data_IF_482009979629
#
_entry.id   IF_482009979629
#
_cell.length_a   1.000
_cell.length_b   1.000
_cell.length_c   1.000
_cell.angle_alpha   90.00
_cell.angle_beta   90.00
_cell.angle_gamma   90.00
#
_symmetry.space_group_name_H-M   'P 1'
#
loop_
_entity.id
_entity.type
_entity.pdbx_description
1 polymer ?
#
# COMPACT_ATOMS: atom_id res chain seq x y z
N UNK A 1 22.00 40.00 11.13
CA UNK A 1 20.78 38.74 10.67
C UNK A 1 20.71 37.72 10.22
N UNK A 2 20.94 36.60 11.02
CA UNK A 2 20.89 35.17 10.10
C UNK A 2 19.32 35.53 9.60
N UNK A 3 19.37 34.92 8.09
CA UNK A 3 17.82 34.54 7.90
C UNK A 3 17.42 33.51 8.69
N UNK A 4 16.42 33.36 9.72
CA UNK A 4 15.40 32.38 10.66
C UNK A 4 15.38 31.67 9.28
N UNK A 5 15.69 30.11 9.47
CA UNK A 5 15.43 28.84 8.84
C UNK A 5 13.89 29.03 9.17
N UNK A 6 13.00 28.96 8.05
CA UNK A 6 11.45 28.30 7.95
C UNK A 6 11.75 26.96 8.90
N UNK A 7 11.24 26.93 10.06
CA UNK A 7 10.79 25.29 10.45
C UNK A 7 9.62 25.25 9.77
N UNK A 8 9.91 24.72 9.01
CA UNK A 8 8.37 23.81 8.40
C UNK A 8 8.76 22.72 9.34
N UNK A 9 7.68 22.10 10.66
CA UNK A 9 7.72 21.24 11.48
C UNK A 9 6.37 20.22 10.19
N UNK A 10 6.83 19.68 9.01
CA UNK A 10 6.18 18.45 8.98
C UNK A 10 5.23 17.55 9.72
N UNK A 11 4.37 17.32 10.15
CA UNK A 11 3.81 16.41 10.51
C UNK A 11 4.65 15.37 10.49
N UNK A 12 5.40 14.80 10.27
CA UNK A 12 5.99 13.46 9.76
C UNK A 12 5.44 12.49 10.27
N UNK A 13 4.84 12.28 10.87
CA UNK A 13 4.48 11.10 11.66
C UNK A 13 2.78 11.73 12.59
N UNK A 14 1.96 12.58 11.52
CA UNK A 14 0.85 12.23 12.04
C UNK A 14 -0.06 11.02 11.96
N UNK A 15 0.66 9.88 10.83
CA UNK A 15 -0.06 8.94 11.39
C UNK A 15 -0.09 7.96 12.59
N UNK A 16 -0.90 7.55 12.92
CA UNK A 16 -1.59 6.83 14.29
C UNK A 16 -2.00 5.34 13.70
N UNK A 17 -1.97 4.34 14.17
CA UNK A 17 -3.01 3.03 13.97
C UNK A 17 -3.51 2.94 14.27
N UNK A 18 -4.50 1.92 13.44
CA UNK A 18 -6.13 1.88 14.47
C UNK A 18 -5.84 0.91 15.84
N UNK A 19 -6.40 0.60 16.81
CA UNK A 19 -6.24 -0.05 18.02
C UNK A 19 -6.76 -1.53 17.84
N UNK A 20 -8.08 -1.91 17.11
CA UNK A 20 -8.50 -3.24 16.72
C UNK A 20 -8.08 -3.63 15.67
N UNK A 21 -6.83 -4.48 15.28
CA UNK A 21 -6.40 -5.31 14.88
C UNK A 21 -7.24 -6.51 14.33
N UNK A 22 -7.52 -6.54 12.73
CA UNK A 22 -8.31 -7.28 11.96
C UNK A 22 -7.63 -8.40 11.28
N UNK A 23 -6.51 -7.63 10.41
CA UNK A 23 -5.34 -9.14 9.98
C UNK A 23 -3.63 -8.35 10.45
N UNK A 24 -2.92 -9.48 11.10
CA UNK A 24 -1.83 -8.98 11.29
C UNK A 24 -1.26 -10.43 10.82
N UNK A 25 -0.33 -10.30 9.30
CA UNK A 25 0.77 -11.24 9.15
C UNK A 25 1.95 -10.81 8.87
N UNK A 26 3.28 -11.52 9.80
CA UNK A 26 4.47 -10.91 10.35
C UNK A 26 5.18 -12.03 9.23
N UNK A 27 4.67 -13.33 8.73
CA UNK A 27 5.53 -14.45 7.70
C UNK A 27 5.86 -15.03 8.83
N UNK A 28 6.07 -15.10 9.60
CA UNK A 28 7.18 -16.44 10.41
C UNK A 28 7.00 -17.33 10.52
N UNK A 29 5.35 -17.94 10.76
CA UNK A 29 4.79 -19.57 10.19
C UNK A 29 5.21 -19.92 8.74
N UNK A 30 5.24 -18.90 7.98
CA UNK A 30 4.75 -19.55 6.39
C UNK A 30 6.32 -19.89 6.19
N UNK A 31 5.91 -21.19 4.87
CA UNK A 31 7.07 -21.89 4.45
C UNK A 31 7.52 -21.51 2.69
N UNK A 32 8.57 -21.58 2.93
CA UNK A 32 9.27 -21.22 1.63
C UNK A 32 8.98 -22.02 0.12
N UNK A 33 8.77 -21.22 -0.74
CA UNK A 33 8.85 -21.23 -1.82
C UNK A 33 6.76 -21.91 -2.08
N UNK A 34 6.15 -21.83 -0.87
CA UNK A 34 4.55 -22.04 -1.32
C UNK A 34 4.08 -20.34 -1.37
N UNK A 35 2.30 -20.46 -1.81
CA UNK A 35 1.91 -19.18 -1.64
C UNK A 35 1.36 -18.97 -0.34
N UNK A 36 1.57 -18.10 0.42
CA UNK A 36 0.79 -17.35 1.66
C UNK A 36 -0.19 -18.07 2.21
N UNK A 37 -0.21 -18.31 3.36
CA UNK A 37 -1.61 -19.13 3.59
C UNK A 37 -2.54 -18.33 4.31
N UNK A 38 -2.57 -17.05 4.65
CA UNK A 38 -3.86 -16.14 5.09
C UNK A 38 -3.55 -15.17 3.43
N UNK A 39 -3.28 -15.55 2.81
CA UNK A 39 -3.83 -14.39 1.72
C UNK A 39 -4.56 -15.46 0.43
N UNK A 40 -5.09 -14.87 -0.30
CA UNK A 40 -5.92 -15.32 -1.59
C UNK A 40 -5.01 -14.88 -3.14
N UNK A 41 -5.27 -15.83 -3.64
CA UNK A 41 -4.33 -15.71 -4.71
C UNK A 41 -5.73 -15.53 -6.39
N UNK A 42 -5.99 -14.06 -6.74
CA UNK A 42 -7.00 -13.72 -7.70
C UNK A 42 -6.30 -13.91 -9.12
N UNK A 43 -4.89 -13.50 -9.13
CA UNK A 43 -4.40 -14.27 -10.59
C UNK A 43 -3.07 -14.00 -10.15
N UNK A 44 -2.48 -14.66 -11.50
CA UNK A 44 -0.61 -14.59 -11.26
C UNK A 44 -0.24 -15.76 -10.66
N UNK A 45 0.77 -15.61 -10.01
CA UNK A 45 1.57 -16.21 -9.58
C UNK A 45 2.57 -15.16 -8.37
N UNK A 46 2.93 -15.77 -7.04
CA UNK A 46 2.74 -15.59 -5.76
C UNK A 46 3.79 -17.00 -4.62
N UNK A 47 4.83 -16.33 -4.30
CA UNK A 47 5.56 -17.46 -3.53
C UNK A 47 5.87 -16.71 -2.11
N UNK A 48 6.27 -17.29 -0.93
CA UNK A 48 6.77 -16.94 0.29
C UNK A 48 8.38 -17.50 -0.16
N UNK A 49 9.58 -16.31 0.06
CA UNK A 49 10.56 -16.18 0.07
C UNK A 49 10.91 -15.72 1.10
N UNK A 50 12.82 -15.60 1.80
CA UNK A 50 13.42 -15.28 2.27
C UNK A 50 14.55 -14.44 1.94
N UNK A 51 14.48 -12.59 2.06
CA UNK A 51 14.98 -12.00 1.99
C UNK A 51 15.41 -10.90 2.80
N UNK A 52 16.91 -10.48 3.15
CA UNK A 52 17.45 -9.69 3.46
C UNK A 52 17.07 -9.77 5.20
N UNK A 53 16.55 -10.93 5.62
CA UNK A 53 16.65 -11.57 6.94
C UNK A 53 14.97 -11.82 7.33
N UNK A 54 13.96 -11.36 6.53
CA UNK A 54 12.19 -11.65 6.56
C UNK A 54 12.13 -12.57 5.80
N UNK A 55 11.22 -12.96 6.05
CA UNK A 55 10.18 -13.76 4.94
C UNK A 55 9.60 -12.85 4.27
N UNK A 56 8.90 -12.78 2.98
CA UNK A 56 8.24 -11.83 2.44
C UNK A 56 7.46 -12.66 0.65
N UNK A 57 6.50 -12.45 0.89
CA UNK A 57 5.82 -12.51 -0.75
C UNK A 57 6.38 -11.69 -1.60
N UNK A 58 7.17 -12.81 -2.40
CA UNK A 58 7.93 -12.49 -4.19
C UNK A 58 6.19 -12.17 -5.33
N UNK A 59 6.44 -11.04 -5.87
CA UNK A 59 5.63 -11.13 -6.27
C UNK A 59 6.28 -10.62 -8.20
N UNK A 60 6.38 -11.23 -8.97
CA UNK A 60 7.54 -11.13 -10.47
C UNK A 60 6.65 -11.33 -11.68
N UNK A 61 5.58 -11.85 -11.59
CA UNK A 61 4.88 -11.59 -12.82
C UNK A 61 3.93 -10.63 -13.09
N UNK A 62 3.79 -10.18 -14.24
CA UNK A 62 2.94 -9.04 -14.58
C UNK A 62 1.35 -9.17 -14.39
N UNK A 63 0.87 -8.73 -14.02
CA UNK A 63 -0.87 -8.89 -13.39
C UNK A 63 -1.05 -9.78 -12.47
N UNK A 64 -0.25 -10.49 -11.49
CA UNK A 64 -0.50 -10.81 -10.17
C UNK A 64 -1.20 -10.15 -9.72
N UNK A 65 -2.53 -10.61 -8.47
CA UNK A 65 -3.12 -10.26 -8.20
C UNK A 65 -3.30 -10.57 -7.01
N UNK A 66 -2.88 -10.34 -5.06
CA UNK A 66 -2.94 -11.39 -4.13
C UNK A 66 -4.12 -9.75 -3.49
N UNK A 67 -4.79 -10.91 -2.23
CA UNK A 67 -5.32 -10.38 -1.24
C UNK A 67 -5.19 -10.80 0.28
N UNK A 68 -5.37 -9.86 1.43
CA UNK A 68 -5.57 -10.59 2.50
C UNK A 68 -6.89 -11.25 2.90
N UNK A 69 -7.03 -12.80 3.03
CA UNK A 69 -8.07 -13.97 3.31
C UNK A 69 -8.84 -13.84 4.30
N UNK A 70 -10.17 -12.92 4.20
CA UNK A 70 -11.06 -12.50 5.37
C UNK A 70 -11.84 -13.35 5.26
N UNK A 71 -12.99 -13.11 6.57
CA UNK A 71 -14.30 -14.09 6.84
C UNK A 71 -15.47 -13.02 5.61
N UNK A 72 -15.31 -11.59 6.08
CA UNK A 72 -16.09 -11.19 5.24
C UNK A 72 -15.23 -10.05 4.06
N UNK A 73 -15.18 -11.05 3.16
CA UNK A 73 -14.10 -10.82 1.64
C UNK A 73 -14.57 -9.50 1.19
N UNK A 74 -15.67 -8.39 1.55
CA UNK A 74 -15.59 -7.70 0.65
C UNK A 74 -16.13 -6.14 1.31
N UNK A 75 -16.33 -6.51 2.35
CA UNK A 75 -16.62 -5.12 3.36
C UNK A 75 -15.97 -5.52 4.96
N UNK A 76 -14.63 -5.34 5.36
CA UNK A 76 -13.94 -5.59 6.33
C UNK A 76 -13.28 -4.38 6.76
N UNK A 77 -12.85 -3.18 6.19
CA UNK A 77 -12.45 -2.61 6.17
C UNK A 77 -12.94 -1.07 7.09
N UNK A 78 -14.27 -0.89 6.57
CA UNK A 78 -15.33 0.35 7.71
C UNK A 78 -14.75 1.62 6.93
N UNK A 79 -15.02 2.19 7.87
CA UNK A 79 -14.72 3.68 7.46
C UNK A 79 -14.16 4.72 8.40
N UNK A 80 -13.09 3.98 9.47
CA UNK A 80 -11.91 4.29 9.73
C UNK A 80 -10.80 3.05 9.90
N UNK A 81 -9.79 3.26 9.50
CA UNK A 81 -8.76 2.33 9.63
C UNK A 81 -7.68 2.71 9.04
N UNK A 82 -6.64 1.84 8.97
CA UNK A 82 -5.01 1.80 8.86
C UNK A 82 -4.56 0.37 7.98
N UNK A 83 -3.31 0.64 7.49
CA UNK A 83 -2.94 -0.21 6.68
C UNK A 83 -1.22 -0.11 6.38
N UNK A 84 -0.51 -0.99 7.12
CA UNK A 84 0.92 -0.72 7.00
C UNK A 84 1.15 -2.71 6.66
N UNK A 85 2.47 -2.08 6.09
CA UNK A 85 3.42 -3.18 5.09
C UNK A 85 4.75 -2.61 4.74
N UNK A 86 5.41 -3.52 4.95
CA UNK A 86 6.66 -3.42 4.24
C UNK A 86 6.92 -3.77 2.60
N UNK A 87 7.63 -2.79 1.81
CA UNK A 87 8.10 -2.97 0.62
C UNK A 87 9.38 -2.88 0.62
N UNK A 88 9.85 -4.02 -0.71
CA UNK A 88 10.93 -3.67 -1.48
C UNK A 88 11.00 -3.89 -2.77
N UNK A 89 12.01 -3.75 -3.31
CA UNK A 89 12.51 -3.74 -5.13
C UNK A 89 13.53 -3.67 -5.40
N UNK A 90 14.14 -4.85 -5.80
CA UNK A 90 15.26 -4.88 -6.41
C UNK A 90 15.36 -4.06 -7.76
N UNK A 91 16.22 -2.55 -7.73
CA UNK A 91 15.91 -2.23 -8.94
C UNK A 91 17.40 -2.59 -9.40
N UNK A 92 17.55 -2.93 -10.44
CA UNK A 92 18.74 -2.77 -11.50
C UNK A 92 18.56 -2.01 -12.57
N UNK A 93 19.43 -1.52 -13.88
CA UNK A 93 19.72 -0.65 -14.50
C UNK A 93 18.90 -1.71 -15.48
N UNK A 94 17.86 -0.53 -15.88
CA UNK A 94 16.55 -1.06 -16.67
C UNK A 94 15.75 -1.53 -16.50
N UNK A 95 15.41 -2.15 -15.01
CA UNK A 95 14.04 -2.64 -14.27
C UNK A 95 13.08 -1.64 -14.22
N UNK A 96 12.12 -2.74 -14.08
CA UNK A 96 10.76 -1.01 -13.85
C UNK A 96 9.89 -2.12 -13.39
N UNK A 97 9.23 -1.52 -11.86
CA UNK A 97 8.34 -2.67 -11.39
C UNK A 97 7.17 -1.41 -11.16
N UNK A 98 5.98 -1.49 -11.00
CA UNK A 98 4.75 -0.66 -10.64
C UNK A 98 3.65 -1.58 -9.85
N UNK A 99 4.16 -1.54 -8.87
CA UNK A 99 2.95 -1.97 -7.53
C UNK A 99 1.59 -1.10 -7.35
N UNK A 100 0.48 -1.68 -7.52
CA UNK A 100 -0.73 -0.96 -7.08
C UNK A 100 -0.98 -1.67 -5.56
N UNK A 101 -1.36 -0.55 -4.92
CA UNK A 101 -2.53 -1.04 -3.92
C UNK A 101 -3.76 -0.35 -3.61
N UNK A 102 -4.56 -1.24 -4.22
CA UNK A 102 -5.69 -1.05 -4.09
C UNK A 102 -7.04 -0.66 -3.10
N UNK A 103 -7.81 0.00 -3.03
CA UNK A 103 -9.19 -0.16 -2.19
C UNK A 103 -10.23 -0.03 -3.23
N UNK A 104 -11.25 -0.99 -2.88
CA UNK A 104 -11.91 -1.27 -3.49
C UNK A 104 -13.73 -1.45 -2.92
N UNK A 105 -14.30 -1.03 -3.82
CA UNK A 105 -16.00 -0.92 -3.33
C UNK A 105 -15.95 -2.36 -2.49
N UNK A 106 -17.16 -1.85 -1.55
CA UNK A 106 -17.89 -2.94 -0.98
C UNK A 106 -18.50 -3.66 -1.08
N UNK A 107 -19.24 -3.48 -1.94
CA UNK A 107 -20.63 -4.11 -2.54
C UNK A 107 -19.89 -5.19 -3.56
N UNK A 108 -18.93 -5.04 -4.45
CA UNK A 108 -18.35 -5.26 -5.54
C UNK A 108 -17.06 -6.54 -5.57
N UNK A 109 -17.12 -7.52 -6.29
CA UNK A 109 -15.85 -8.50 -6.69
C UNK A 109 -15.39 -7.99 -7.30
N UNK A 110 -15.58 -7.21 -8.53
CA UNK A 110 -15.17 -6.80 -9.40
C UNK A 110 -13.29 -6.31 -9.02
N UNK A 111 -12.38 -6.51 -9.52
CA UNK A 111 -11.02 -6.00 -9.18
C UNK A 111 -10.90 -5.04 -10.11
N UNK A 112 -11.92 -4.64 -11.01
CA UNK A 112 -11.88 -3.44 -11.74
C UNK A 112 -12.68 -2.27 -10.95
N UNK A 113 -13.09 -2.36 -9.92
CA UNK A 113 -14.07 -1.76 -9.16
C UNK A 113 -13.04 -0.77 -8.00
N UNK A 114 -12.27 -0.17 -8.10
CA UNK A 114 -11.27 0.86 -7.36
C UNK A 114 -11.95 1.61 -6.90
N UNK A 115 -11.94 2.57 -5.85
CA UNK A 115 -11.86 4.00 -5.41
C UNK A 115 -11.35 4.49 -5.03
N UNK A 116 -10.29 4.14 -4.75
CA UNK A 116 -8.50 4.98 -5.00
C UNK A 116 -7.83 3.84 -4.73
N UNK A 117 -6.62 4.48 -5.51
CA UNK A 117 -5.42 3.22 -5.19
C UNK A 117 -4.53 4.63 -5.53
N UNK A 118 -2.80 3.96 -4.83
CA UNK A 118 -1.59 4.46 -5.59
C UNK A 118 -0.91 3.08 -6.13
N UNK A 119 0.01 3.90 -6.68
CA UNK A 119 1.01 3.06 -7.10
C UNK A 119 2.58 3.56 -7.43
N UNK A 120 3.43 3.00 -7.03
CA UNK A 120 5.01 2.98 -6.65
C UNK A 120 4.87 2.39 -7.90
N UNK A 121 5.79 4.06 -8.86
CA UNK A 121 6.54 3.35 -10.21
C UNK A 121 7.70 3.41 -9.96
N UNK A 122 9.38 2.28 -10.32
CA UNK A 122 10.65 2.83 -10.10
C UNK A 122 10.88 2.52 -11.29
N UNK A 123 11.91 2.89 -11.97
CA UNK A 123 12.49 2.93 -13.35
C UNK A 123 13.16 3.52 -13.54
N UNK A 124 14.17 3.39 -14.13
CA UNK A 124 16.27 4.25 -14.44
C UNK A 124 15.49 5.53 -14.01
N UNK A 125 16.16 6.56 -13.36
CA UNK A 125 16.27 7.83 -12.57
C UNK A 125 14.77 8.46 -11.90
N UNK A 126 13.77 7.71 -11.92
CA UNK A 126 12.71 8.06 -11.72
C UNK A 126 12.09 7.05 -9.90
N UNK A 127 11.76 7.58 -8.89
CA UNK A 127 11.06 7.21 -8.17
C UNK A 127 9.92 7.92 -7.70
N UNK A 128 8.61 7.72 -7.87
CA UNK A 128 7.30 8.45 -7.30
C UNK A 128 6.44 7.75 -6.92
N UNK A 129 5.40 8.13 -6.48
CA UNK A 129 4.18 7.46 -5.89
C UNK A 129 2.96 8.26 -6.49
N UNK A 130 2.16 7.98 -7.51
CA UNK A 130 1.15 8.31 -7.82
C UNK A 130 -0.07 7.66 -7.12
N UNK A 131 -1.20 8.88 -7.03
CA UNK A 131 -2.73 7.85 -6.62
C UNK A 131 -3.59 9.19 -7.29
N UNK A 132 -4.77 7.98 -7.12
CA UNK A 132 -6.34 7.83 -7.91
C UNK A 132 -7.24 8.00 -7.01
N UNK A 133 -8.24 8.78 -7.05
CA UNK A 133 -9.48 8.27 -6.42
C UNK A 133 -10.99 8.81 -7.08
N UNK A 134 -11.82 8.21 -6.67
CA UNK A 134 -13.05 8.76 -7.22
C UNK A 134 -13.66 9.89 -6.63
N UNK A 135 -14.16 10.80 -7.45
CA UNK A 135 -14.74 12.19 -7.05
C UNK A 135 -16.46 12.21 -7.63
N UNK A 136 -17.23 13.20 -7.19
CA UNK A 136 -18.61 13.04 -7.41
C UNK A 136 -18.77 13.84 -9.04
N UNK A 137 -17.19 13.96 -9.77
CA UNK A 137 -17.71 15.00 -11.19
C UNK A 137 -16.24 14.13 -11.59
N UNK A 138 -15.81 12.37 -11.22
CA UNK A 138 -15.63 11.64 -11.95
C UNK A 138 -13.63 11.28 -10.91
N UNK A 139 -12.61 11.31 -11.87
CA UNK A 139 -11.57 10.71 -11.12
C UNK A 139 -10.50 11.91 -10.62
N UNK A 140 -9.77 11.92 -9.87
CA UNK A 140 -8.75 12.51 -9.20
C UNK A 140 -7.81 12.10 -9.03
N UNK A 141 -6.37 12.56 -9.63
CA UNK A 141 -5.29 12.48 -9.29
C UNK A 141 -4.10 12.91 -8.67
N UNK A 142 -2.86 12.44 -8.00
CA UNK A 142 -1.70 13.10 -7.27
C UNK A 142 -0.67 12.73 -8.02
N UNK A 143 0.80 13.16 -7.33
CA UNK A 143 2.05 12.79 -7.78
C UNK A 143 3.01 12.97 -6.51
N UNK A 144 3.82 12.30 -6.39
CA UNK A 144 4.75 12.49 -5.38
C UNK A 144 6.01 12.40 -5.25
N UNK A 145 6.83 12.66 -5.66
CA UNK A 145 8.63 12.69 -6.06
C UNK A 145 8.90 12.29 -4.61
N UNK A 146 9.55 11.01 -4.40
CA UNK A 146 10.38 10.37 -3.20
C UNK A 146 11.18 9.57 -3.75
N UNK A 147 12.76 9.91 -3.31
CA UNK A 147 13.56 8.46 -3.44
C UNK A 147 13.61 7.51 -2.72
N UNK A 148 12.75 6.10 -3.02
CA UNK A 148 13.09 5.40 -2.22
C UNK A 148 14.18 4.46 -1.93
N UNK A 149 14.58 4.01 -1.38
CA UNK A 149 15.87 3.25 -1.57
C UNK A 149 15.28 1.55 -2.50
N UNK A 150 16.08 1.44 -3.46
CA UNK A 150 16.18 0.20 -3.31
C UNK A 150 16.76 -0.82 -2.57
N UNK A 151 16.40 -1.85 -2.68
CA UNK A 151 17.14 -3.15 -2.13
C UNK A 151 17.23 -3.01 -0.65
N UNK A 152 16.52 -2.11 0.12
CA UNK A 152 16.14 -2.11 1.56
C UNK A 152 14.83 -2.16 1.71
N UNK A 153 14.21 -2.18 2.76
CA UNK A 153 12.98 -2.41 3.49
C UNK A 153 12.21 -0.98 3.87
N UNK A 154 11.25 -0.46 2.69
CA UNK A 154 10.41 0.46 2.73
C UNK A 154 8.67 0.47 3.89
N UNK A 155 8.71 1.14 4.54
CA UNK A 155 7.49 1.16 5.38
C UNK A 155 6.37 2.51 4.72
N UNK A 156 5.36 1.71 3.92
CA UNK A 156 4.44 2.00 3.61
C UNK A 156 2.64 1.89 4.75
N UNK A 157 2.17 2.96 5.34
CA UNK A 157 1.20 3.40 6.12
C UNK A 157 -0.14 4.24 5.60
N UNK A 158 -0.84 3.56 5.58
CA UNK A 158 -1.97 4.61 4.86
C UNK A 158 -2.75 4.65 6.27
N UNK A 159 -3.74 5.53 6.02
CA UNK A 159 -4.51 6.25 7.04
C UNK A 159 -5.91 6.27 6.26
N UNK A 160 -7.19 5.91 6.73
CA UNK A 160 -8.58 6.49 5.98
C UNK A 160 -9.60 6.80 7.58
N UNK A 161 -9.64 7.97 7.25
CA UNK A 161 -10.97 8.37 8.70
C UNK A 161 -11.93 8.84 7.60
N UNK A 162 -13.10 8.30 7.33
CA UNK A 162 -14.46 8.81 6.37
C UNK A 162 -14.38 9.35 6.01
N UNK A 163 -13.71 10.32 4.81
CA UNK A 163 -13.38 10.51 4.10
C UNK A 163 -11.97 10.82 3.56
N UNK A 164 -11.43 11.38 4.43
CA UNK A 164 -9.83 11.61 4.26
C UNK A 164 -8.98 10.63 4.13
N UNK A 165 -8.32 10.84 3.35
CA UNK A 165 -6.80 9.66 2.85
C UNK A 165 -5.57 9.60 2.82
N UNK A 166 -5.06 9.08 3.63
CA UNK A 166 -3.54 9.55 3.84
C UNK A 166 -2.86 8.58 3.31
N UNK A 167 -1.20 8.64 2.60
CA UNK A 167 -0.10 7.51 2.10
C UNK A 167 1.17 8.22 2.86
N UNK A 168 1.59 7.09 3.64
CA UNK A 168 3.25 7.44 4.08
C UNK A 168 4.10 6.40 3.91
N UNK A 169 5.22 6.93 3.13
CA UNK A 169 6.46 6.30 2.59
C UNK A 169 7.56 6.69 4.06
N UNK A 170 8.23 5.66 4.47
CA UNK A 170 8.97 5.57 5.47
C UNK A 170 9.07 6.66 6.36
N UNK A 171 7.85 7.29 6.97
CA UNK A 171 6.93 8.43 7.86
C UNK A 171 6.86 9.95 6.90
N UNK A 172 7.23 9.66 5.30
CA UNK A 172 6.71 10.93 4.94
C UNK A 172 5.57 10.69 4.15
N UNK A 173 4.52 11.79 4.54
CA UNK A 173 3.29 11.89 4.26
C UNK A 173 3.18 12.51 2.56
N UNK A 174 3.60 11.51 1.35
CA UNK A 174 2.81 11.38 -0.05
C UNK A 174 1.40 12.12 -0.34
N UNK A 175 0.59 11.01 -0.13
CA UNK A 175 -1.03 11.66 0.01
C UNK A 175 -1.55 12.24 1.06
N UNK A 176 -2.38 13.37 0.64
CA UNK A 176 -3.68 13.47 1.66
C UNK A 176 -4.82 14.04 1.08
N UNK A 177 -5.60 13.41 0.55
CA UNK A 177 -6.76 13.36 -0.10
C UNK A 177 -7.85 13.51 0.71
N UNK A 178 -8.65 14.65 0.91
CA UNK A 178 -9.49 15.31 2.28
C UNK A 178 -10.96 14.47 1.92
N UNK A 179 -11.15 14.02 0.50
CA UNK A 179 -12.60 14.06 0.15
C UNK A 179 -12.48 12.70 -0.90
N UNK A 180 -12.48 11.18 -0.25
CA UNK A 180 -12.74 10.48 -0.79
C UNK A 180 -14.17 10.15 -1.00
N UNK A 181 -14.79 9.93 -2.16
CA UNK A 181 -16.63 9.66 -2.44
C UNK A 181 -17.15 8.70 -1.56
N UNK A 182 -16.73 7.80 -1.03
CA UNK A 182 -17.24 6.86 0.39
C UNK A 182 -16.06 5.74 0.47
N UNK A 183 -16.21 5.34 1.74
CA UNK A 183 -15.28 4.42 2.45
C UNK A 183 -15.19 2.94 1.71
N UNK A 184 -13.79 2.43 1.22
CA UNK A 184 -14.07 1.14 0.39
C UNK A 184 -14.01 0.17 1.41
N UNK A 185 -14.43 -1.09 1.09
CA UNK A 185 -14.37 -2.42 1.28
C UNK A 185 -13.10 -2.97 1.87
N UNK A 186 -12.32 -3.09 0.59
CA UNK A 186 -11.36 -4.19 0.79
C UNK A 186 -9.98 -3.57 -0.11
N UNK A 187 -9.30 -4.47 0.51
CA UNK A 187 -7.76 -4.40 -0.24
C UNK A 187 -7.08 -4.97 -1.49
N UNK A 188 -6.51 -4.53 -2.32
CA UNK A 188 -6.13 -5.47 -3.68
C UNK A 188 -4.77 -5.39 -3.50
N UNK A 189 -3.77 -5.86 -3.55
CA UNK A 189 -2.34 -5.54 -4.32
C UNK A 189 -2.36 -6.40 -6.05
N UNK A 190 -1.93 -5.02 -7.13
CA UNK A 190 -1.67 -5.46 -8.70
C UNK A 190 -0.28 -5.07 -8.75
N UNK A 191 0.39 -5.91 -9.39
CA UNK A 191 1.60 -5.51 -10.37
C UNK A 191 1.10 -5.27 -11.69
N UNK A 192 0.80 -4.47 -12.08
CA UNK A 192 0.33 -4.14 -13.17
C UNK A 192 1.08 -3.81 -14.21
N UNK A 193 2.76 -3.41 -14.15
CA UNK A 193 3.71 -3.47 -15.01
C UNK A 193 5.05 -3.95 -14.34
N UNK A 194 6.23 -4.21 -15.25
CA UNK A 194 7.68 -4.74 -14.76
C UNK A 194 8.10 -5.75 -15.33
N UNK A 195 9.34 -5.53 -15.30
CA UNK A 195 10.19 -6.15 -15.32
C UNK A 195 10.84 -6.92 -14.10
N UNK A 196 10.80 -6.53 -13.32
CA UNK A 196 11.15 -6.26 -11.88
C UNK A 196 10.17 -7.09 -10.75
N UNK A 197 11.50 -7.22 -9.57
CA UNK A 197 10.61 -8.21 -8.39
C UNK A 197 10.43 -7.41 -7.54
N UNK A 198 9.32 -7.55 -6.81
CA UNK A 198 8.24 -6.52 -5.65
C UNK A 198 8.60 -7.71 -4.63
N UNK A 199 8.41 -7.57 -3.37
CA UNK A 199 7.99 -8.24 -2.13
C UNK A 199 7.45 -7.34 -1.36
N UNK A 200 6.52 -7.96 -0.75
CA UNK A 200 5.76 -7.13 0.29
C UNK A 200 6.21 -8.50 1.89
N UNK A 201 6.08 -7.79 3.07
CA UNK A 201 5.80 -8.66 4.25
C UNK A 201 5.17 -7.62 5.34
N UNK A 202 4.63 -8.12 6.32
CA UNK A 202 4.61 -7.72 7.69
C UNK A 202 3.08 -6.93 7.49
N UNK A 203 1.64 -7.59 6.25
CA UNK A 203 0.85 -6.50 6.42
C UNK A 203 -0.41 -6.31 7.90
N UNK A 204 -0.44 -5.61 8.27
CA UNK A 204 -1.08 -5.10 9.59
C UNK A 204 -2.34 -4.31 9.23
N UNK A 205 -3.71 -4.76 9.44
CA UNK A 205 -5.02 -4.03 9.18
C UNK A 205 -5.71 -3.88 10.60
N UNK A 206 -6.08 -2.15 10.58
CA UNK A 206 -6.30 -2.21 11.93
C UNK A 206 -7.25 -1.37 11.51
N UNK A 207 -8.75 -1.30 12.48
CA UNK A 207 -10.08 -0.40 12.51
C UNK A 207 -10.11 0.26 13.87
N UNK A 208 -10.50 1.75 13.93
CA UNK A 208 -10.65 2.70 15.19
C UNK A 208 -10.36 3.89 14.77
N UNK A 209 -10.07 4.62 15.74
CA UNK A 209 -9.89 5.28 16.51
C UNK A 209 -8.37 6.19 15.61
N UNK A 210 -9.08 6.67 14.44
CA UNK A 210 -7.46 7.70 13.83
C UNK A 210 -7.89 8.88 14.26
N UNK A 211 -6.87 9.59 14.42
CA UNK A 211 -7.08 10.67 14.66
C UNK A 211 -7.22 12.06 13.87
N UNK A 212 -8.27 12.39 13.97
CA UNK A 212 -9.18 13.80 12.79
C UNK A 212 -7.88 14.91 12.97
N UNK A 213 -7.14 15.00 11.83
CA UNK A 213 -6.53 15.99 11.69
C UNK A 213 -6.56 16.51 10.66
#
# INVERSE_FOLDING_TARGET
>A
PQPQSLEMTYAKSDFVAGDEIIFDDPMDNEQLGEFPSQWELIDGVAEVVSINGKKAILISEWGTKICPLMKEPLNYLGDVFTVEYDLMFPVKEGDYTWLLTKFMKADNKSEEDEMMYFERAAYDGRDDVHWYWETSRGNSNGEYDIALPANEWNHVAISFNKRAWKVYFNGIRVANVPNVLAPPGWLLFQLTNGNGDTYITNLRIAKGAVPLY
#
